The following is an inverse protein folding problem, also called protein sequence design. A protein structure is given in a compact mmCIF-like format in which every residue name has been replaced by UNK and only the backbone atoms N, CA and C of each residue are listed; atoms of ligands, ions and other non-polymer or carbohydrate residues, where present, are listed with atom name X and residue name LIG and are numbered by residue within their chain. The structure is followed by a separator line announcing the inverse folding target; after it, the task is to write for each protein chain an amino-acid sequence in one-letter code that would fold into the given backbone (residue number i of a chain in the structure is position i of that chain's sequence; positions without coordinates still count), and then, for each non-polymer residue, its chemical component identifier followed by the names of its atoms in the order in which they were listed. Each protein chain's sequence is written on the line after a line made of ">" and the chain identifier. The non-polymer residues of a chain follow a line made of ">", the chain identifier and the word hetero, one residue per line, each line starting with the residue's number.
data_IF_447948580374
#
_entry.id   IF_447948580374
#
_cell.length_a   1.000
_cell.length_b   1.000
_cell.length_c   1.000
_cell.angle_alpha   90.00
_cell.angle_beta   90.00
_cell.angle_gamma   90.00
#
_symmetry.space_group_name_H-M   'P 1'
#
loop_
_entity.id
_entity.type
_entity.pdbx_description
1 polymer ?
#
# COMPACT_ATOMS: atom_id res chain seq x y z
N UNK A 1 -17.17 15.12 -1.68
CA UNK A 1 -15.89 15.15 -1.14
C UNK A 1 -15.63 14.23 0.04
N UNK A 2 -14.98 13.52 -0.13
CA UNK A 2 -14.43 12.46 1.19
C UNK A 2 -14.39 13.17 2.60
N UNK A 3 -14.66 12.06 3.37
CA UNK A 3 -14.24 12.79 5.12
C UNK A 3 -12.89 12.62 5.11
N UNK A 4 -12.62 13.94 6.02
CA UNK A 4 -11.30 14.04 6.83
C UNK A 4 -10.52 12.92 7.48
N UNK A 5 -11.43 12.16 7.83
CA UNK A 5 -10.91 10.92 8.16
C UNK A 5 -10.02 10.16 7.32
N UNK A 6 -10.75 9.86 6.15
CA UNK A 6 -10.60 9.33 5.66
C UNK A 6 -9.41 9.41 4.06
N UNK A 7 -9.06 10.89 4.69
CA UNK A 7 -7.79 11.51 4.23
C UNK A 7 -6.78 10.95 4.93
N UNK A 8 -6.84 11.47 6.12
CA UNK A 8 -5.60 10.99 7.20
C UNK A 8 -5.47 9.84 7.57
N UNK A 9 -6.09 8.70 7.46
CA UNK A 9 -5.99 7.32 6.98
C UNK A 9 -5.25 6.59 6.37
N UNK A 10 -5.77 7.39 4.43
CA UNK A 10 -4.73 7.19 3.38
C UNK A 10 -3.28 7.65 4.09
N UNK A 11 -3.00 9.13 4.38
CA UNK A 11 -1.86 9.40 4.94
C UNK A 11 -1.45 8.63 5.37
N UNK A 12 -1.58 8.19 6.34
CA UNK A 12 -1.07 7.42 7.48
C UNK A 12 -0.35 5.76 7.05
N UNK A 13 -1.00 5.48 5.90
CA UNK A 13 -0.75 4.37 5.23
C UNK A 13 0.16 4.54 4.48
N UNK A 14 0.49 5.77 3.64
CA UNK A 14 1.55 6.31 2.15
C UNK A 14 2.82 6.42 3.25
N UNK A 15 2.75 6.96 4.61
CA UNK A 15 3.80 6.93 5.64
C UNK A 15 4.54 5.78 5.96
N UNK A 16 3.40 4.49 6.42
CA UNK A 16 3.90 3.38 6.52
C UNK A 16 4.43 2.56 5.82
N UNK A 17 4.09 2.92 4.79
CA UNK A 17 4.32 2.04 3.36
C UNK A 17 5.59 2.50 3.47
N UNK A 18 5.80 4.13 3.13
CA UNK A 18 7.73 4.06 2.42
C UNK A 18 8.32 3.93 3.89
N UNK A 19 7.81 3.88 4.93
CA UNK A 19 8.72 3.15 6.33
C UNK A 19 9.61 1.90 5.96
N UNK A 20 8.41 1.20 5.82
CA UNK A 20 8.33 -0.39 5.25
C UNK A 20 8.72 -1.14 4.38
N UNK A 21 8.79 -0.40 3.49
CA UNK A 21 9.19 -0.74 1.81
C UNK A 21 10.27 -1.26 1.51
N UNK A 22 11.67 -0.91 1.91
CA UNK A 22 12.97 -2.01 1.26
C UNK A 22 12.69 -2.96 2.27
N UNK A 23 12.25 -3.24 3.34
CA UNK A 23 11.92 -4.48 4.40
C UNK A 23 11.30 -5.53 3.40
N UNK A 24 10.14 -4.81 2.98
CA UNK A 24 9.17 -5.86 2.56
C UNK A 24 9.77 -6.05 0.78
N UNK A 25 9.86 -5.13 0.28
CA UNK A 25 10.83 -5.74 -1.13
C UNK A 25 11.90 -6.76 -1.09
N UNK A 26 12.69 -6.64 0.06
CA UNK A 26 13.47 -7.77 0.36
C UNK A 26 13.34 -9.19 0.59
N UNK A 27 12.70 -9.09 1.58
CA UNK A 27 11.69 -10.06 2.58
C UNK A 27 10.85 -11.49 1.24
N UNK A 28 10.68 -10.15 -0.11
CA UNK A 28 9.82 -10.81 -1.01
C UNK A 28 10.48 -11.51 -1.68
N UNK A 29 12.22 -10.66 -2.04
CA UNK A 29 12.65 -10.99 -3.11
C UNK A 29 13.41 -12.63 -2.51
N UNK A 30 14.23 -12.72 -1.16
CA UNK A 30 14.13 -13.64 -0.81
C UNK A 30 13.55 -14.94 -0.65
N UNK A 31 11.98 -14.81 -0.13
CA UNK A 31 10.72 -15.60 -0.19
C UNK A 31 10.65 -16.40 -2.13
N UNK A 32 11.32 -15.55 -3.44
CA UNK A 32 11.48 -16.09 -4.35
C UNK A 32 12.49 -16.49 -4.68
N UNK A 33 13.83 -16.45 -3.77
CA UNK A 33 14.67 -17.39 -4.15
C UNK A 33 15.13 -18.52 -3.70
N UNK A 34 14.65 -18.74 -2.41
CA UNK A 34 14.97 -19.91 -0.98
C UNK A 34 13.90 -21.37 -2.04
N UNK A 35 14.48 -22.27 -2.12
CA UNK A 35 13.56 -23.54 -2.97
C UNK A 35 13.31 -24.26 -1.62
N UNK A 36 13.29 -24.53 -0.17
CA UNK A 36 13.09 -25.09 0.91
C UNK A 36 11.66 -23.94 1.81
N UNK A 37 10.75 -25.12 2.17
CA UNK A 37 9.66 -24.37 2.54
C UNK A 37 9.94 -24.04 3.96
N UNK A 38 10.74 -24.89 4.65
CA UNK A 38 10.73 -24.47 6.36
C UNK A 38 11.33 -22.94 6.22
N UNK A 39 12.58 -22.45 5.28
CA UNK A 39 12.69 -21.34 5.55
C UNK A 39 12.06 -20.10 4.57
N UNK A 40 11.04 -20.60 3.63
CA UNK A 40 9.90 -19.68 3.55
C UNK A 40 9.42 -19.71 4.74
N UNK A 41 9.06 -20.33 5.71
CA UNK A 41 8.31 -20.17 6.41
C UNK A 41 8.42 -19.28 7.49
N UNK A 42 9.97 -19.48 8.09
CA UNK A 42 10.42 -18.21 8.36
C UNK A 42 10.18 -16.62 8.24
N UNK A 43 10.49 -16.46 6.72
CA UNK A 43 10.51 -15.23 6.03
C UNK A 43 8.76 -14.58 5.99
N UNK A 44 8.56 -16.03 6.14
CA UNK A 44 6.49 -15.31 6.17
C UNK A 44 6.45 -15.00 7.52
N UNK A 45 6.65 -15.74 8.74
CA UNK A 45 6.76 -14.74 9.88
C UNK A 45 7.44 -13.67 10.28
N UNK A 46 8.27 -13.27 9.44
CA UNK A 46 8.92 -12.03 9.40
C UNK A 46 8.41 -10.90 8.46
N UNK A 47 7.04 -11.28 7.35
CA UNK A 47 6.26 -10.52 6.58
C UNK A 47 5.31 -10.21 7.23
N UNK A 48 4.63 -11.08 7.85
CA UNK A 48 3.48 -10.93 8.93
C UNK A 48 3.66 -10.33 9.86
N UNK A 49 4.76 -10.06 11.01
CA UNK A 49 5.04 -9.12 11.97
C UNK A 49 4.88 -7.98 11.31
N UNK A 50 5.06 -7.18 10.27
CA UNK A 50 5.07 -5.91 9.97
C UNK A 50 3.95 -5.38 10.18
N UNK A 51 3.26 -4.34 10.27
CA UNK A 51 2.48 -3.51 9.87
C UNK A 51 1.15 -4.18 9.13
N UNK A 52 -0.34 -4.31 9.51
CA UNK A 52 -0.73 -4.81 8.16
C UNK A 52 -1.25 -3.70 6.72
N UNK A 53 -1.45 -2.44 7.36
CA UNK A 53 -0.96 -1.16 6.88
C UNK A 53 -0.07 -0.38 5.71
N UNK A 54 1.47 -1.49 6.07
CA UNK A 54 2.38 -1.32 5.61
C UNK A 54 2.31 -1.65 3.82
N UNK A 55 1.84 -2.24 3.43
CA UNK A 55 1.48 -3.45 2.29
C UNK A 55 1.47 -2.22 1.40
N UNK A 56 1.72 -2.38 -0.11
CA UNK A 56 1.46 -1.35 -1.19
C UNK A 56 -0.22 -1.64 -1.39
N UNK A 57 -0.38 -3.12 -1.73
CA UNK A 57 -1.63 -3.17 -1.73
C UNK A 57 -2.72 -2.77 -1.28
N UNK A 58 -2.73 -2.13 -0.07
CA UNK A 58 -3.77 -0.90 0.60
C UNK A 58 -4.08 0.45 0.32
N UNK A 59 -3.06 0.54 -0.07
CA UNK A 59 -3.08 2.34 -0.77
C UNK A 59 -4.12 2.04 -1.83
N UNK A 60 -5.05 3.80 -1.53
CA UNK A 60 -6.15 3.56 -2.72
C UNK A 60 -5.49 4.78 -3.23
N UNK A 61 -5.62 4.95 -4.90
CA UNK A 61 -6.01 6.02 -5.19
C UNK A 61 -7.23 6.68 -5.45
N UNK A 62 -7.26 7.96 -5.00
CA UNK A 62 -8.34 9.31 -4.75
C UNK A 62 -8.21 10.39 -5.27
N UNK A 63 -8.81 10.80 -5.88
CA UNK A 63 -8.85 12.00 -6.83
C UNK A 63 -8.05 13.45 -5.88
N UNK A 64 -6.61 14.06 -6.31
CA UNK A 64 -6.28 15.05 -5.74
C UNK A 64 -7.31 15.90 -4.91
N UNK A 65 -8.61 16.22 -5.80
CA UNK A 65 -9.44 17.65 -5.61
C UNK A 65 -10.38 16.88 -4.15
N UNK A 66 -10.82 16.29 -5.03
CA UNK A 66 -12.54 15.54 -4.09
C UNK A 66 -11.62 14.56 -3.55
N UNK A 67 -10.87 13.89 -3.20
CA UNK A 67 -10.34 12.54 -2.10
C UNK A 67 -11.50 11.55 -2.90
N UNK A 68 -12.27 11.68 -3.86
CA UNK A 68 -13.29 10.76 -4.08
C UNK A 68 -12.53 9.39 -4.90
N UNK A 69 -13.20 8.27 -4.17
CA UNK A 69 -12.69 7.10 -4.08
C UNK A 69 -12.60 6.37 -5.71
N UNK A 70 -13.50 6.54 -6.69
CA UNK A 70 -14.14 5.82 -7.45
C UNK A 70 -14.30 6.54 -8.80
N UNK A 71 -14.21 6.01 -9.98
CA UNK A 71 -13.72 6.79 -11.06
C UNK A 71 -12.61 7.76 -11.57
N UNK A 72 -11.05 7.48 -10.59
CA UNK A 72 -10.15 8.43 -10.95
C UNK A 72 -9.43 7.52 -12.40
N UNK A 73 -9.03 8.80 -13.15
CA UNK A 73 -8.34 8.85 -14.16
C UNK A 73 -6.71 8.59 -13.59
N UNK A 74 -6.04 7.57 -14.01
CA UNK A 74 -4.81 7.45 -13.53
C UNK A 74 -3.90 8.84 -14.22
N UNK A 75 -4.08 8.96 -15.20
CA UNK A 75 -2.87 10.04 -16.07
C UNK A 75 -3.34 11.38 -15.34
N UNK A 76 -4.06 12.15 -14.78
CA UNK A 76 -4.74 13.02 -14.24
C UNK A 76 -4.80 12.87 -12.95
N UNK A 77 -5.18 11.57 -12.37
CA UNK A 77 -5.23 11.58 -10.68
C UNK A 77 -6.85 12.68 -10.70
N UNK A 78 -7.69 12.51 -11.29
CA UNK A 78 -9.20 13.20 -11.23
C UNK A 78 -10.48 12.64 -11.58
N UNK A 79 -11.66 12.60 -10.95
CA UNK A 79 -12.51 11.85 -11.62
C UNK A 79 -13.17 12.94 -12.82
N UNK A 80 -14.09 11.76 -13.29
CA UNK A 80 -14.90 12.05 -13.82
C UNK A 80 -16.58 13.13 -13.60
N UNK A 81 -16.10 14.21 -14.11
CA UNK A 81 -17.06 15.45 -13.67
C UNK A 81 -16.22 16.73 -12.89
N UNK A 82 -15.35 17.00 -12.64
CA UNK A 82 -14.49 17.98 -12.35
C UNK A 82 -13.95 18.54 -13.40
N UNK A 83 -14.81 19.29 -14.23
CA UNK A 83 -14.77 20.20 -15.18
C UNK A 83 -15.35 21.16 -14.67
#
# INVERSE_FOLDING_TARGET
>A
MARKSLIQREKRRQRLEQKYHLIRQSSKKEISKVPSLSDKWEIYRKLQSSPRNSAPTRLHRSCFSTRRSRANYRDFGSTKGEE
#
